data_IF_221001964051
#
_entry.id   IF_221001964051
#
_cell.length_a   1.000
_cell.length_b   1.000
_cell.length_c   1.000
_cell.angle_alpha   90.00
_cell.angle_beta   90.00
_cell.angle_gamma   90.00
#
_symmetry.space_group_name_H-M   'P 1'
#
loop_
_entity.id
_entity.type
_entity.pdbx_description
1 polymer ?
#
# COMPACT_ATOMS: atom_id res chain seq x y z
N UNK A 1 11.18 29.13 3.09
CA UNK A 1 11.80 27.92 2.44
C UNK A 1 11.68 27.88 0.91
N UNK A 2 12.65 27.67 0.47
CA UNK A 2 12.49 27.28 -1.35
C UNK A 2 12.85 25.50 -1.27
N UNK A 3 11.67 25.60 -2.36
CA UNK A 3 11.01 23.90 -2.15
C UNK A 3 11.78 23.71 -3.49
N UNK A 4 12.52 22.24 -2.61
CA UNK A 4 13.08 21.00 -3.17
C UNK A 4 12.74 20.75 -4.57
N UNK A 5 14.48 21.06 -5.10
CA UNK A 5 13.71 20.81 -6.82
C UNK A 5 13.35 19.44 -7.32
N UNK A 6 14.50 18.38 -6.74
CA UNK A 6 13.85 17.17 -6.92
C UNK A 6 12.19 16.60 -7.09
N UNK A 7 11.71 17.05 -5.57
CA UNK A 7 10.42 17.32 -5.05
C UNK A 7 9.61 17.90 -6.18
N UNK A 8 9.97 19.16 -6.80
CA UNK A 8 8.74 19.84 -7.18
C UNK A 8 9.35 19.15 -8.94
N UNK A 9 10.32 18.51 -9.41
CA UNK A 9 10.29 17.65 -10.48
C UNK A 9 9.21 16.57 -10.28
N UNK A 10 9.21 15.93 -9.66
CA UNK A 10 8.30 14.75 -9.19
C UNK A 10 6.63 14.94 -9.27
N UNK A 11 6.26 16.45 -8.60
CA UNK A 11 5.09 16.68 -8.92
C UNK A 11 4.72 17.16 -10.48
N UNK A 12 5.77 17.79 -10.94
CA UNK A 12 5.23 18.09 -12.81
C UNK A 12 5.28 16.58 -13.08
N UNK A 13 6.01 15.76 -12.87
CA UNK A 13 5.86 14.43 -13.47
C UNK A 13 4.70 13.69 -13.53
N UNK A 14 3.89 14.15 -12.01
CA UNK A 14 2.31 13.57 -11.56
C UNK A 14 1.58 13.88 -12.43
N UNK A 15 1.47 15.38 -12.41
CA UNK A 15 0.45 16.11 -13.12
C UNK A 15 0.76 16.15 -14.68
N UNK A 16 1.96 15.79 -15.29
CA UNK A 16 1.86 14.53 -16.63
C UNK A 16 1.56 13.50 -16.84
N UNK A 17 1.88 12.67 -15.99
CA UNK A 17 0.99 11.50 -15.98
C UNK A 17 -0.60 11.71 -15.90
N UNK A 18 -0.84 12.31 -14.90
CA UNK A 18 -2.16 12.19 -14.93
C UNK A 18 -2.98 12.76 -16.43
N UNK A 19 -2.30 13.48 -16.83
CA UNK A 19 -2.54 14.12 -18.05
C UNK A 19 -2.26 13.40 -19.25
N UNK A 20 -1.86 12.37 -19.66
CA UNK A 20 -1.49 11.24 -20.04
C UNK A 20 -2.32 9.93 -19.90
N UNK A 21 -2.96 9.71 -19.03
CA UNK A 21 -3.75 8.88 -18.46
C UNK A 21 -2.80 7.36 -17.58
N UNK A 22 -1.74 8.12 -17.60
CA UNK A 22 -0.44 6.91 -17.15
C UNK A 22 -0.49 6.73 -15.41
N UNK A 23 -1.55 6.06 -15.33
CA UNK A 23 -2.07 6.42 -13.87
C UNK A 23 -0.89 5.30 -13.32
N UNK A 24 -0.72 4.12 -13.30
CA UNK A 24 0.23 3.00 -12.88
C UNK A 24 1.90 3.33 -13.05
N UNK A 25 2.04 4.10 -13.73
CA UNK A 25 3.71 4.31 -14.09
C UNK A 25 4.19 4.94 -12.91
N UNK A 26 5.06 4.37 -12.35
CA UNK A 26 6.59 5.05 -10.82
C UNK A 26 6.66 6.81 -11.60
N UNK A 27 6.40 7.54 -10.96
CA UNK A 27 7.08 9.56 -10.83
C UNK A 27 8.30 9.52 -10.24
N UNK A 28 8.60 8.25 -9.66
CA UNK A 28 9.96 8.35 -9.15
C UNK A 28 11.31 7.38 -9.89
N UNK A 29 12.32 8.11 -9.72
CA UNK A 29 12.98 6.92 -11.02
C UNK A 29 13.60 5.59 -9.71
N UNK A 30 13.96 4.40 -9.95
CA UNK A 30 13.92 3.25 -9.41
C UNK A 30 15.51 3.20 -9.78
N UNK A 31 16.40 3.18 -8.33
CA UNK A 31 17.75 2.95 -8.02
C UNK A 31 18.00 1.30 -9.50
N UNK A 32 18.91 1.03 -9.73
CA UNK A 32 19.06 -0.23 -10.38
C UNK A 32 19.47 -1.17 -9.47
N UNK A 33 18.94 -2.31 -9.94
CA UNK A 33 18.52 -3.46 -9.38
C UNK A 33 19.19 -4.40 -9.60
N UNK A 34 19.88 -5.76 -9.29
CA UNK A 34 19.64 -6.89 -9.53
C UNK A 34 18.80 -8.08 -9.70
N UNK A 35 17.59 -8.54 -10.49
CA UNK A 35 16.52 -9.29 -10.69
C UNK A 35 17.13 -10.60 -10.26
N UNK A 36 15.32 -10.91 -9.30
CA UNK A 36 15.96 -11.80 -7.80
C UNK A 36 16.09 -12.94 -8.58
N UNK A 37 16.60 -13.94 -8.16
CA UNK A 37 16.76 -15.66 -8.17
C UNK A 37 16.25 -16.32 -7.39
N UNK A 38 15.65 -17.46 -8.32
CA UNK A 38 15.35 -18.50 -6.62
C UNK A 38 16.31 -19.18 -6.03
N UNK A 39 15.84 -18.72 -4.38
CA UNK A 39 16.01 -19.36 -3.32
C UNK A 39 16.94 -17.72 -2.65
N UNK A 40 16.66 -16.57 -3.24
CA UNK A 40 17.49 -15.64 -2.59
C UNK A 40 16.34 -14.79 -1.39
N UNK A 41 15.14 -15.38 -1.45
CA UNK A 41 14.13 -14.86 -0.93
C UNK A 41 13.24 -15.76 0.17
N UNK A 42 13.71 -15.93 1.49
CA UNK A 42 12.91 -16.54 2.20
C UNK A 42 11.09 -16.33 2.63
N UNK A 43 10.92 -16.46 1.67
CA UNK A 43 9.32 -16.12 1.29
C UNK A 43 8.31 -16.07 2.65
N UNK A 44 8.24 -17.36 3.24
CA UNK A 44 7.51 -17.94 4.58
C UNK A 44 8.44 -17.65 5.99
N UNK A 45 9.71 -17.03 5.78
CA UNK A 45 10.59 -17.25 7.15
C UNK A 45 10.88 -18.40 7.84
N UNK A 46 11.16 -19.42 7.07
CA UNK A 46 11.08 -20.65 7.34
C UNK A 46 13.00 -20.63 8.43
N UNK A 47 13.90 -20.62 7.71
CA UNK A 47 15.10 -20.30 8.14
C UNK A 47 15.19 -19.66 9.54
N UNK A 48 16.48 -19.94 10.45
CA UNK A 48 16.00 -19.58 11.89
C UNK A 48 16.58 -17.63 11.95
N UNK A 49 17.60 -17.72 10.79
CA UNK A 49 18.48 -16.18 10.49
C UNK A 49 17.50 -15.47 10.14
N UNK A 50 16.73 -15.83 9.46
CA UNK A 50 15.00 -15.05 8.56
C UNK A 50 14.26 -14.43 9.62
N UNK A 51 13.98 -15.21 10.54
CA UNK A 51 13.36 -15.22 12.18
C UNK A 51 13.75 -14.12 12.54
N UNK A 52 14.85 -14.12 12.87
CA UNK A 52 15.42 -13.15 14.03
C UNK A 52 15.51 -11.81 13.35
N UNK A 53 16.47 -11.84 12.10
CA UNK A 53 15.93 -10.85 11.24
C UNK A 53 15.12 -10.41 11.03
N UNK A 54 13.73 -10.91 11.15
CA UNK A 54 12.62 -9.91 10.91
C UNK A 54 11.95 -9.55 12.20
N UNK A 55 12.24 -10.32 13.23
CA UNK A 55 12.16 -9.44 14.82
C UNK A 55 12.43 -8.46 14.58
N UNK A 56 13.68 -8.35 14.59
CA UNK A 56 15.22 -7.32 14.75
C UNK A 56 14.72 -6.35 13.75
N UNK A 57 14.49 -6.45 12.92
CA UNK A 57 13.59 -5.38 11.29
C UNK A 57 12.21 -4.58 11.91
N UNK A 58 11.24 -5.19 12.38
CA UNK A 58 9.94 -5.06 12.82
C UNK A 58 10.56 -4.05 14.44
N UNK A 59 11.38 -4.93 14.97
CA UNK A 59 11.48 -3.62 16.17
C UNK A 59 11.93 -2.45 15.99
N UNK A 60 12.81 -2.31 15.17
CA UNK A 60 13.78 -1.40 14.40
C UNK A 60 12.45 0.02 13.40
N UNK A 61 11.91 -0.92 12.84
CA UNK A 61 10.63 -0.23 12.30
C UNK A 61 9.73 0.58 13.20
N UNK A 62 9.28 -0.11 14.23
CA UNK A 62 8.16 0.39 15.76
C UNK A 62 9.19 1.33 15.75
N UNK A 63 10.85 1.63 16.35
CA UNK A 63 11.13 2.27 16.70
C UNK A 63 10.99 4.11 15.81
N UNK A 64 11.24 3.71 14.67
CA UNK A 64 11.98 4.30 13.89
C UNK A 64 10.15 5.17 14.01
N UNK A 65 9.33 4.57 13.16
CA UNK A 65 8.34 5.37 13.31
C UNK A 65 7.65 6.05 14.39
N UNK A 66 8.02 5.42 15.17
CA UNK A 66 7.55 6.53 17.17
C UNK A 66 8.39 7.47 16.47
N UNK A 67 10.04 7.46 16.78
CA UNK A 67 10.40 8.59 16.44
C UNK A 67 9.78 9.54 15.11
N UNK A 68 9.57 9.35 13.82
CA UNK A 68 8.60 10.08 12.98
C UNK A 68 7.87 10.81 13.33
N UNK A 69 6.51 9.99 14.15
CA UNK A 69 5.39 10.69 14.78
C UNK A 69 5.99 12.02 15.88
N UNK A 70 6.93 11.54 16.94
CA UNK A 70 7.41 12.53 17.95
C UNK A 70 7.77 13.49 16.97
N UNK A 71 9.24 13.57 16.19
CA UNK A 71 9.23 14.47 15.58
C UNK A 71 8.64 15.21 14.66
N UNK A 72 7.34 14.95 14.42
CA UNK A 72 6.33 15.72 13.54
C UNK A 72 6.43 15.25 12.21
N UNK A 73 7.21 14.38 11.72
CA UNK A 73 7.86 14.20 10.17
C UNK A 73 6.59 13.43 9.28
N UNK A 74 5.25 12.98 9.99
CA UNK A 74 4.18 12.38 9.75
C UNK A 74 3.00 12.43 11.20
N UNK A 75 1.63 12.82 10.38
CA UNK A 75 0.76 12.51 11.41
C UNK A 75 -0.29 11.55 11.20
N UNK A 76 -0.62 10.96 12.49
CA UNK A 76 -1.99 10.26 12.00
C UNK A 76 -2.87 11.16 12.65
N UNK A 77 -3.45 11.45 12.25
CA UNK A 77 -4.89 12.34 13.00
C UNK A 77 -6.08 11.69 13.52
N UNK A 78 -6.77 10.49 12.64
CA UNK A 78 -7.48 9.32 13.12
C UNK A 78 -7.62 8.23 12.21
N UNK A 79 -8.10 7.28 12.96
CA UNK A 79 -8.77 6.06 12.27
C UNK A 79 -10.40 6.07 12.38
N UNK A 80 -11.01 5.70 11.15
CA UNK A 80 -12.20 6.16 11.11
C UNK A 80 -12.35 4.38 10.57
N UNK A 81 -13.77 3.96 10.92
CA UNK A 81 -14.29 2.59 10.42
C UNK A 81 -13.73 1.28 10.98
N UNK A 82 -13.44 1.41 12.15
CA UNK A 82 -12.78 0.20 13.11
C UNK A 82 -13.88 -1.13 13.08
N UNK A 83 -15.08 0.18 13.49
CA UNK A 83 -16.70 -1.10 13.12
C UNK A 83 -16.21 -2.16 12.34
N UNK A 84 -16.73 -1.82 11.20
CA UNK A 84 -16.82 -2.83 10.23
C UNK A 84 -15.65 -4.01 10.18
N UNK A 85 -14.43 -4.30 11.09
CA UNK A 85 -13.98 -4.84 11.63
C UNK A 85 -14.11 -5.88 12.33
N UNK A 86 -15.90 -5.71 13.23
CA UNK A 86 -16.22 -6.51 13.71
C UNK A 86 -16.71 -7.79 13.00
N UNK A 87 -16.26 -9.22 13.87
CA UNK A 87 -16.38 -10.31 13.55
C UNK A 87 -15.57 -10.89 12.53
N UNK A 88 -14.78 -9.77 12.29
CA UNK A 88 -13.49 -10.34 11.41
C UNK A 88 -12.09 -11.28 11.87
N UNK A 89 -12.44 -12.80 11.81
CA UNK A 89 -11.59 -13.59 12.32
C UNK A 89 -10.39 -14.43 11.12
N UNK A 90 -10.83 -14.60 10.36
CA UNK A 90 -9.99 -14.62 9.17
C UNK A 90 -8.74 -13.47 9.08
N UNK A 91 -7.79 -14.02 7.90
CA UNK A 91 -7.02 -13.46 7.48
C UNK A 91 -7.70 -12.57 6.59
N UNK A 92 -7.18 -11.19 5.73
CA UNK A 92 -7.65 -10.55 4.76
C UNK A 92 -6.73 -9.71 3.64
N UNK A 93 -6.98 -9.55 2.47
CA UNK A 93 -5.84 -8.60 1.46
C UNK A 93 -6.52 -7.25 2.47
N UNK A 94 -5.49 -6.26 2.44
CA UNK A 94 -6.04 -5.06 2.40
C UNK A 94 -5.48 -4.19 1.38
N UNK A 95 -6.70 -3.56 1.01
CA UNK A 95 -6.07 -2.17 -0.25
C UNK A 95 -5.55 -0.63 0.11
N UNK A 96 -5.68 0.03 -0.66
CA UNK A 96 -4.94 1.05 -0.10
C UNK A 96 -4.59 2.20 -1.31
N UNK A 97 -4.52 3.65 -1.00
CA UNK A 97 -4.46 3.99 -2.27
C UNK A 97 -2.33 4.71 -1.49
N UNK A 98 -1.89 4.48 -3.10
CA UNK A 98 -0.46 4.33 -2.28
C UNK A 98 0.65 5.74 -2.91
N UNK A 99 0.75 6.57 -2.17
CA UNK A 99 0.89 8.09 -2.07
C UNK A 99 2.42 8.73 -1.45
N UNK A 100 2.82 7.54 -0.38
CA UNK A 100 4.01 8.12 0.38
C UNK A 100 4.71 6.57 1.04
N UNK A 101 5.94 6.18 1.23
CA UNK A 101 6.86 5.32 1.56
C UNK A 101 6.35 5.41 3.27
N UNK A 102 5.65 6.14 3.76
CA UNK A 102 5.03 5.57 5.23
C UNK A 102 3.66 5.27 5.39
N UNK A 103 3.15 5.15 4.18
CA UNK A 103 1.34 5.22 3.83
C UNK A 103 0.81 3.81 4.41
N UNK A 104 1.57 2.89 4.46
CA UNK A 104 1.09 1.63 5.62
C UNK A 104 1.22 1.51 6.82
N UNK A 105 2.23 3.11 7.70
CA UNK A 105 2.18 3.18 9.14
C UNK A 105 0.84 3.06 9.50
N UNK A 106 -0.24 3.81 9.22
CA UNK A 106 -2.10 4.07 9.61
C UNK A 106 -2.53 2.72 9.36
N UNK A 107 -2.40 2.19 8.21
CA UNK A 107 -2.91 0.65 8.36
C UNK A 107 -2.39 0.03 9.94
N UNK A 108 -1.05 -0.22 9.49
CA UNK A 108 -0.26 -1.32 10.50
C UNK A 108 -1.27 -0.64 11.93
N UNK A 109 -0.87 0.28 12.58
CA UNK A 109 -1.36 0.97 13.51
C UNK A 109 -2.73 0.59 13.87
N UNK A 110 -3.71 0.74 13.02
CA UNK A 110 -5.40 0.46 12.95
C UNK A 110 -5.32 -1.32 13.33
N UNK A 111 -4.38 -1.93 12.72
CA UNK A 111 -4.29 -3.36 12.77
C UNK A 111 -3.62 -3.67 14.46
N UNK A 112 -3.28 -3.29 15.01
CA UNK A 112 -2.24 -3.66 16.29
C UNK A 112 -3.57 -2.97 17.32
N UNK A 113 -4.87 -2.18 16.83
CA UNK A 113 -4.96 -1.53 17.63
C UNK A 113 -7.06 -2.82 17.30
N UNK A 114 -6.76 -3.41 16.58
CA UNK A 114 -7.92 -4.43 16.17
C UNK A 114 -7.08 -5.81 16.67
N UNK A 115 -6.22 -6.48 16.64
CA UNK A 115 -5.67 -7.15 17.31
C UNK A 115 -3.53 -7.53 16.85
N UNK A 116 -3.81 -7.46 17.93
CA UNK A 116 -2.41 -6.96 18.80
C UNK A 116 -1.27 -9.00 17.74
N UNK A 117 -2.04 -9.79 17.92
CA UNK A 117 -1.49 -11.12 17.55
C UNK A 117 -1.49 -10.91 15.99
N UNK A 118 -2.00 -10.48 15.10
CA UNK A 118 -1.74 -10.47 13.73
C UNK A 118 -0.92 -9.94 13.31
N UNK A 119 -0.28 -9.88 12.13
CA UNK A 119 0.99 -9.33 10.82
C UNK A 119 0.43 -8.72 10.02
N UNK A 120 1.02 -7.28 10.14
CA UNK A 120 0.64 -6.87 8.60
C UNK A 120 2.06 -7.67 7.69
N UNK A 121 1.86 -7.78 6.92
CA UNK A 121 2.56 -8.66 5.47
C UNK A 121 2.32 -7.09 4.40
N UNK A 122 3.44 -6.91 3.37
CA UNK A 122 3.27 -5.97 2.64
C UNK A 122 3.69 -6.28 1.32
N UNK A 123 3.04 -6.41 0.15
CA UNK A 123 3.67 -6.98 -1.40
C UNK A 123 4.72 -5.90 -1.66
N UNK A 124 5.43 -5.76 -2.32
CA UNK A 124 6.72 -5.14 -2.48
C UNK A 124 6.70 -4.72 -4.15
N UNK A 125 7.77 -3.99 -4.67
CA UNK A 125 8.14 -4.38 -5.71
C UNK A 125 9.22 -5.43 -5.89
N UNK A 126 10.01 -5.39 -6.65
CA UNK A 126 11.14 -6.27 -7.11
C UNK A 126 12.22 -5.35 -6.82
N UNK A 127 12.27 -4.30 -7.18
CA UNK A 127 12.94 -3.30 -7.30
C UNK A 127 13.38 -2.26 -5.91
N UNK A 128 12.28 -2.49 -4.65
CA UNK A 128 12.83 -2.18 -3.32
C UNK A 128 13.43 -3.10 -2.57
N UNK A 129 13.42 -4.49 -3.10
CA UNK A 129 13.62 -5.05 -2.20
C UNK A 129 15.15 -5.52 -2.21
N UNK A 130 15.70 -5.99 -3.88
CA UNK A 130 16.92 -6.06 -4.42
C UNK A 130 17.72 -4.70 -4.67
N UNK A 131 17.25 -3.76 -4.87
CA UNK A 131 17.80 -2.19 -4.69
C UNK A 131 17.96 -1.74 -3.76
N UNK A 132 17.42 -1.53 -2.62
CA UNK A 132 17.69 -1.19 -1.17
C UNK A 132 18.76 -1.36 -1.04
N UNK A 133 19.06 -0.04 -0.37
CA UNK A 133 21.01 0.10 0.20
C UNK A 133 20.32 0.50 1.51
N UNK A 134 21.02 0.32 2.29
CA UNK A 134 21.26 0.95 3.77
C UNK A 134 20.46 0.14 4.79
N UNK A 135 20.35 1.32 5.41
CA UNK A 135 18.84 1.35 6.40
C UNK A 135 17.47 0.07 6.03
N UNK A 136 16.79 1.30 4.99
CA UNK A 136 16.11 0.85 4.33
C UNK A 136 16.24 -0.10 3.18
N UNK A 137 16.63 -0.66 2.78
CA UNK A 137 17.46 -2.02 2.31
C UNK A 137 17.18 -3.02 3.26
N UNK A 138 18.03 -2.97 4.19
CA UNK A 138 17.79 -3.62 5.39
C UNK A 138 16.62 -3.85 6.24
N UNK A 139 15.19 -3.04 5.97
CA UNK A 139 13.80 -2.97 6.42
C UNK A 139 13.04 -3.85 5.10
N UNK A 140 13.38 -3.42 3.98
CA UNK A 140 12.52 -3.92 2.71
C UNK A 140 12.83 -5.53 2.84
N UNK A 141 13.93 -6.05 3.27
CA UNK A 141 14.07 -7.44 3.31
C UNK A 141 13.90 -8.09 4.64
N UNK A 142 14.06 -7.49 5.15
CA UNK A 142 13.80 -8.24 7.01
C UNK A 142 12.42 -8.10 7.69
N UNK A 143 11.91 -7.17 7.07
CA UNK A 143 10.31 -6.75 7.82
C UNK A 143 9.39 -7.69 7.12
N UNK A 144 8.09 -7.27 7.36
CA UNK A 144 7.53 -8.43 7.29
C UNK A 144 6.50 -7.73 5.32
N UNK A 145 8.01 -8.25 4.35
CA UNK A 145 7.62 -7.63 3.14
C UNK A 145 7.42 -8.97 2.29
N UNK A 146 6.90 -8.73 1.21
CA UNK A 146 6.87 -10.21 0.30
C UNK A 146 7.05 -9.23 -1.05
N UNK A 147 8.41 -9.62 -1.91
CA UNK A 147 8.76 -9.63 -3.19
C UNK A 147 7.84 -10.17 -4.18
N UNK A 148 6.73 -9.37 -4.78
CA UNK A 148 6.69 -9.93 -5.99
C UNK A 148 7.74 -9.30 -7.20
N UNK A 149 8.37 -10.34 -7.89
CA UNK A 149 9.31 -10.43 -9.20
C UNK A 149 8.48 -10.76 -10.31
N UNK A 150 9.36 -10.26 -11.42
CA UNK A 150 8.65 -10.74 -12.58
C UNK A 150 9.46 -11.90 -13.11
N UNK A 151 9.87 -13.00 -12.45
CA UNK A 151 10.06 -14.03 -12.66
C UNK A 151 9.01 -15.10 -12.37
N UNK A 152 8.29 -15.93 -12.96
CA UNK A 152 7.43 -16.96 -12.94
C UNK A 152 7.23 -17.43 -12.07
N UNK A 153 8.50 -18.42 -11.40
CA UNK A 153 8.81 -19.41 -10.41
C UNK A 153 8.41 -18.19 -9.04
N UNK A 154 9.59 -17.65 -9.08
CA UNK A 154 9.12 -15.97 -7.85
C UNK A 154 7.80 -15.67 -7.46
N UNK A 155 7.10 -15.34 -8.37
CA UNK A 155 5.69 -15.25 -8.53
C UNK A 155 4.67 -16.23 -7.98
N UNK A 156 5.23 -17.36 -8.38
CA UNK A 156 4.22 -18.76 -7.79
C UNK A 156 4.65 -18.70 -6.31
N UNK A 157 5.66 -18.56 -5.96
CA UNK A 157 6.13 -18.59 -4.18
C UNK A 157 6.11 -17.38 -3.63
N UNK A 158 5.76 -16.18 -4.38
CA UNK A 158 5.23 -14.98 -3.62
C UNK A 158 3.43 -15.16 -3.11
N UNK A 159 2.79 -15.91 -4.73
CA UNK A 159 1.40 -16.51 -4.35
C UNK A 159 1.37 -17.27 -3.14
N UNK A 160 2.34 -18.20 -3.27
CA UNK A 160 2.01 -19.52 -2.03
C UNK A 160 2.30 -18.76 -0.82
N UNK A 161 3.58 -17.50 -0.60
CA UNK A 161 3.35 -16.64 0.74
C UNK A 161 2.59 -16.19 1.12
N UNK A 162 1.74 -15.51 0.16
CA UNK A 162 0.49 -14.76 0.51
C UNK A 162 -0.36 -15.62 1.13
N UNK A 163 -0.83 -16.98 0.49
CA UNK A 163 -1.88 -17.76 0.78
C UNK A 163 -1.23 -18.25 2.45
N UNK A 164 -0.04 -18.97 2.64
CA UNK A 164 0.03 -19.24 3.99
C UNK A 164 -0.18 -17.90 4.81
N UNK A 165 0.37 -16.75 4.89
CA UNK A 165 0.18 -15.80 5.68
C UNK A 165 -1.53 -15.39 6.21
N UNK A 166 -2.21 -15.40 4.64
CA UNK A 166 -3.95 -15.14 5.38
C UNK A 166 -4.73 -16.25 5.84
N UNK A 167 -3.97 -17.62 5.36
CA UNK A 167 -4.37 -18.69 6.05
C UNK A 167 -3.96 -18.72 7.54
N UNK A 168 -2.99 -18.06 7.79
CA UNK A 168 -2.80 -17.98 9.38
C UNK A 168 -3.30 -16.48 9.86
N UNK A 169 -4.28 -15.98 9.26
CA UNK A 169 -4.97 -15.40 10.08
C UNK A 169 -4.25 -13.60 10.07
N UNK A 170 -3.03 -13.62 9.10
CA UNK A 170 -2.75 -12.54 9.06
C UNK A 170 -3.27 -11.43 7.86
N UNK A 171 -3.02 -10.18 7.61
CA UNK A 171 -3.21 -9.45 6.72
C UNK A 171 -2.66 -9.01 6.02
N UNK A 172 -2.22 -8.70 4.43
CA UNK A 172 -1.64 -9.00 3.16
C UNK A 172 -1.86 -7.49 2.84
N UNK A 173 -1.23 -6.17 2.84
CA UNK A 173 -1.40 -5.17 2.30
C UNK A 173 -1.06 -4.99 0.59
N UNK A 174 -1.74 -4.84 -0.05
CA UNK A 174 -1.46 -4.48 -1.62
C UNK A 174 -1.54 -3.01 -2.05
N UNK A 175 -0.99 -2.68 -2.81
CA UNK A 175 -1.55 -1.40 -3.74
C UNK A 175 -1.93 -1.34 -4.67
N UNK A 176 -3.25 -1.98 -5.16
CA UNK A 176 -3.89 -1.70 -6.45
C UNK A 176 -4.04 -1.25 -7.68
N UNK A 177 -3.11 0.53 -7.06
CA UNK A 177 -2.62 1.34 -7.80
C UNK A 177 -1.49 0.78 -8.45
N UNK A 178 -0.50 -0.08 -8.18
CA UNK A 178 0.96 -0.21 -8.36
C UNK A 178 2.03 0.60 -8.14
N UNK A 179 1.60 1.70 -8.85
CA UNK A 179 3.04 3.02 -8.85
C UNK A 179 2.66 3.49 -7.55
N UNK A 180 3.63 4.19 -6.70
CA UNK A 180 3.68 5.62 -6.12
C UNK A 180 3.15 6.89 -6.41
N UNK A 181 2.98 7.52 -6.09
CA UNK A 181 2.51 8.83 -6.84
C UNK A 181 2.57 9.69 -5.02
N UNK A 182 3.91 10.90 -5.26
CA UNK A 182 3.73 11.51 -3.64
C UNK A 182 2.84 12.38 -3.90
N UNK A 183 2.02 12.22 -2.40
CA UNK A 183 1.09 13.39 -1.67
C UNK A 183 -0.14 13.49 -3.06
N UNK A 184 -0.27 12.52 -3.44
CA UNK A 184 -1.33 12.41 -4.62
C UNK A 184 -2.78 11.90 -3.87
N UNK A 185 -3.76 13.08 -4.01
CA UNK A 185 -4.93 13.28 -3.24
C UNK A 185 -6.07 12.03 -3.87
N UNK A 186 -5.79 12.42 -5.33
CA UNK A 186 -7.01 10.93 -5.92
C UNK A 186 -6.52 9.51 -6.10
N UNK A 187 -7.92 8.97 -5.47
CA UNK A 187 -7.55 7.72 -5.59
C UNK A 187 -7.64 7.43 -7.16
N UNK A 188 -6.11 5.90 -7.35
CA UNK A 188 -6.22 6.30 -8.72
C UNK A 188 -6.78 4.67 -9.69
N UNK A 189 -6.91 4.71 -10.79
CA UNK A 189 -7.73 3.06 -11.40
C UNK A 189 -6.91 2.34 -10.76
N UNK A 190 -7.81 1.33 -10.29
CA UNK A 190 -7.18 0.11 -9.45
C UNK A 190 -6.80 -1.37 -10.65
N UNK A 191 -5.56 -1.65 -10.50
CA UNK A 191 -5.57 -3.08 -11.09
C UNK A 191 -6.17 -4.42 -10.52
N UNK A 192 -6.64 -5.30 -11.00
CA UNK A 192 -7.26 -6.32 -10.73
C UNK A 192 -6.67 -7.71 -10.16
N UNK A 193 -5.34 -7.85 -10.41
CA UNK A 193 -4.82 -8.43 -9.51
C UNK A 193 -4.40 -8.46 -8.10
N UNK A 194 -4.86 -7.61 -7.41
CA UNK A 194 -4.93 -7.41 -5.88
C UNK A 194 -6.16 -8.12 -5.45
N UNK A 195 -6.82 -9.02 -6.15
CA UNK A 195 -7.86 -9.05 -5.55
C UNK A 195 -8.29 -10.61 -6.15
N UNK A 196 -7.04 -11.22 -6.54
CA UNK A 196 -7.04 -13.03 -6.75
C UNK A 196 -6.81 -13.34 -6.20
N UNK A 197 -5.50 -12.60 -4.89
CA UNK A 197 -5.15 -13.67 -3.97
C UNK A 197 -6.49 -13.29 -2.80
N UNK A 198 -7.40 -12.65 -2.62
CA UNK A 198 -8.45 -12.88 -1.40
C UNK A 198 -8.94 -13.91 -2.11
N UNK A 199 -9.75 -14.17 -3.35
CA UNK A 199 -10.83 -14.95 -3.67
C UNK A 199 -10.01 -16.48 -3.77
N UNK A 200 -8.50 -16.33 -4.08
CA UNK A 200 -7.70 -17.76 -4.23
C UNK A 200 -7.77 -18.36 -2.60
N UNK A 201 -7.51 -17.39 -1.53
CA UNK A 201 -7.33 -17.78 -0.20
C UNK A 201 -8.61 -17.71 0.38
N UNK A 202 -9.63 -17.51 -0.41
CA UNK A 202 -10.89 -17.56 0.67
C UNK A 202 -11.16 -16.54 1.69
N UNK A 203 -10.40 -15.45 1.45
CA UNK A 203 -11.22 -14.24 2.41
C UNK A 203 -11.25 -13.22 2.10
N UNK A 204 -11.27 -12.05 2.68
CA UNK A 204 -12.26 -10.99 2.33
C UNK A 204 -11.08 -9.65 1.86
N UNK A 205 -11.32 -8.85 1.03
CA UNK A 205 -10.73 -7.40 0.99
C UNK A 205 -10.99 -6.28 2.44
N UNK A 206 -10.34 -5.93 2.88
CA UNK A 206 -10.25 -4.64 4.03
C UNK A 206 -10.15 -3.96 2.64
N UNK A 207 -11.00 -2.47 1.79
CA UNK A 207 -10.61 -1.49 1.17
C UNK A 207 -10.15 -0.16 2.61
N UNK A 208 -9.47 0.11 2.04
CA UNK A 208 -8.99 1.44 3.20
C UNK A 208 -8.81 2.88 1.82
N UNK A 209 -8.55 3.40 2.78
CA UNK A 209 -8.22 4.82 2.04
C UNK A 209 -7.91 6.22 3.23
N UNK A 210 -6.69 6.51 2.74
CA UNK A 210 -5.73 7.38 3.78
C UNK A 210 -6.00 8.49 3.11
N UNK A 211 -7.10 9.60 3.56
CA UNK A 211 -6.69 11.15 3.27
C UNK A 211 -5.90 11.73 4.08
N UNK A 212 -5.48 12.92 3.39
CA UNK A 212 -4.70 13.54 3.73
C UNK A 212 -4.46 15.34 3.84
N UNK A 213 -4.15 16.13 4.71
CA UNK A 213 -4.67 17.60 4.60
C UNK A 213 -3.27 18.43 5.12
N UNK A 214 -3.05 19.29 4.58
CA UNK A 214 -1.92 20.09 4.84
C UNK A 214 -1.66 20.03 6.12
N UNK A 215 -1.04 20.01 7.27
CA UNK A 215 -0.47 20.78 8.11
C UNK A 215 0.06 22.29 8.66
N UNK A 216 0.29 22.42 9.68
CA UNK A 216 0.95 23.82 9.52
C UNK A 216 2.37 23.91 9.76
N UNK A 217 2.96 22.59 9.33
CA UNK A 217 4.43 22.57 9.61
C UNK A 217 4.82 22.42 8.06
N UNK A 218 6.26 22.97 7.75
CA UNK A 218 6.54 22.86 6.68
C UNK A 218 7.68 21.68 6.83
N UNK A 219 7.66 20.78 5.64
CA UNK A 219 9.26 20.06 5.63
C UNK A 219 10.13 20.45 5.08
N UNK A 220 11.29 19.65 5.17
CA UNK A 220 12.66 20.03 4.96
C UNK A 220 12.89 20.39 3.29
N UNK A 221 11.74 19.54 3.08
CA UNK A 221 11.80 19.35 0.95
C UNK A 221 10.88 21.04 0.46
N UNK A 222 10.43 21.79 1.75
CA UNK A 222 10.19 22.85 1.46
C UNK A 222 8.22 23.07 0.80
N UNK A 223 7.51 21.96 1.34
CA UNK A 223 6.13 21.53 1.19
C UNK A 223 5.16 20.84 2.81
N UNK A 224 4.30 21.28 2.72
CA UNK A 224 3.70 21.26 3.95
C UNK A 224 3.96 19.47 4.76
N UNK A 225 4.34 18.86 5.53
CA UNK A 225 3.89 17.97 5.95
C UNK A 225 2.01 17.45 6.34
N UNK A 226 2.07 15.94 5.92
CA UNK A 226 0.69 15.64 5.73
C UNK A 226 0.02 15.22 6.91
N UNK A 227 -0.71 15.59 7.09
CA UNK A 227 -2.15 14.86 8.49
C UNK A 227 -2.73 13.76 7.53
N UNK A 228 -2.37 12.61 8.14
CA UNK A 228 -3.13 11.34 7.74
C UNK A 228 -4.59 10.77 8.47
N UNK A 229 -5.58 10.72 7.81
CA UNK A 229 -6.72 9.97 8.15
C UNK A 229 -6.66 8.84 7.87
N UNK A 230 -6.99 7.13 8.50
CA UNK A 230 -7.37 6.57 7.50
C UNK A 230 -8.93 5.83 7.98
N UNK A 231 -9.39 5.70 6.63
CA UNK A 231 -10.75 5.41 6.29
C UNK A 231 -10.66 3.91 6.45
N UNK A 232 -11.57 3.08 7.01
CA UNK A 232 -11.36 1.59 6.52
C UNK A 232 -13.00 1.77 5.94
N UNK A 233 -13.01 1.56 4.78
CA UNK A 233 -14.37 2.04 3.93
C UNK A 233 -15.60 0.70 4.03
N UNK A 234 -15.09 -0.12 3.92
CA UNK A 234 -15.44 -1.61 4.13
C UNK A 234 -15.19 -3.18 3.64
N UNK A 235 -15.73 -4.37 4.55
CA UNK A 235 -15.23 -5.45 4.08
C UNK A 235 -15.62 -6.49 2.46
N UNK A 236 -15.32 -6.52 1.78
CA UNK A 236 -15.61 -6.95 0.13
C UNK A 236 -15.11 -8.46 0.54
N UNK A 237 -16.12 -8.98 0.30
CA UNK A 237 -16.24 -10.72 0.19
C UNK A 237 -16.56 -11.04 -0.93
N UNK A 238 -15.72 -12.44 -1.23
CA UNK A 238 -16.14 -12.95 -2.92
C UNK A 238 -17.20 -13.27 -3.10
N UNK A 239 -18.15 -13.16 -4.21
CA UNK A 239 -19.46 -13.57 -4.04
C UNK A 239 -19.36 -15.06 -4.73
N UNK A 240 -19.95 -15.83 -3.98
CA UNK A 240 -20.36 -17.48 -4.35
C UNK A 240 -20.86 -17.41 -5.89
N UNK A 241 -20.75 -18.54 -6.75
CA UNK A 241 -21.52 -18.53 -7.98
C UNK A 241 -20.75 -17.75 -8.87
N UNK A 242 -19.90 -16.96 -8.70
CA UNK A 242 -19.04 -16.01 -9.62
C UNK A 242 -17.68 -17.02 -9.95
N UNK A 243 -17.31 -16.81 -11.48
CA UNK A 243 -15.90 -16.73 -11.56
C UNK A 243 -15.02 -16.42 -11.20
N UNK A 244 -13.57 -16.62 -10.52
CA UNK A 244 -12.69 -16.34 -10.67
C UNK A 244 -12.55 -14.59 -11.10
N UNK A 245 -12.68 -14.97 -12.73
CA UNK A 245 -12.50 -13.16 -13.31
C UNK A 245 -13.84 -12.35 -13.15
N UNK A 246 -14.98 -12.83 -12.72
CA UNK A 246 -16.35 -12.13 -12.39
C UNK A 246 -15.99 -11.47 -11.42
N UNK A 247 -15.40 -12.55 -10.36
CA UNK A 247 -15.17 -11.95 -8.73
C UNK A 247 -14.16 -10.77 -8.80
N UNK A 248 -13.12 -10.96 -9.03
CA UNK A 248 -11.82 -9.89 -9.23
C UNK A 248 -12.72 -8.43 -9.68
N UNK A 249 -13.46 -9.15 -11.08
CA UNK A 249 -13.71 -7.27 -11.29
C UNK A 249 -14.57 -6.77 -10.62
N UNK A 250 -15.75 -8.08 -10.08
CA UNK A 250 -16.51 -7.47 -9.02
C UNK A 250 -15.66 -6.41 -7.67
N UNK A 251 -15.34 -7.25 -7.04
CA UNK A 251 -14.25 -6.57 -5.58
C UNK A 251 -13.42 -5.30 -6.45
N UNK A 252 -12.66 -5.32 -7.48
CA UNK A 252 -12.38 -3.69 -7.79
C UNK A 252 -13.46 -2.57 -7.98
N UNK A 253 -14.97 -3.11 -8.86
CA UNK A 253 -15.57 -2.24 -9.29
C UNK A 253 -16.05 -1.74 -7.49
N UNK A 254 -16.40 -2.36 -6.88
CA UNK A 254 -16.49 -1.98 -4.99
C UNK A 254 -15.61 -1.38 -4.47
N UNK A 255 -14.34 -1.40 -4.63
CA UNK A 255 -13.44 -1.06 -4.14
C UNK A 255 -13.70 0.53 -4.74
N UNK A 256 -13.10 0.72 -6.01
CA UNK A 256 -13.48 1.99 -6.28
C UNK A 256 -14.57 2.92 -6.47
N UNK A 257 -15.47 2.35 -6.40
CA UNK A 257 -16.79 2.96 -5.60
C UNK A 257 -16.54 3.48 -4.48
N UNK A 258 -16.60 2.56 -3.49
CA UNK A 258 -16.12 3.04 -1.97
C UNK A 258 -15.09 4.02 -1.76
N UNK A 259 -13.50 4.10 -2.98
CA UNK A 259 -12.08 5.05 -2.92
C UNK A 259 -12.96 6.21 -3.59
N UNK A 260 -14.22 6.27 -4.32
CA UNK A 260 -14.49 7.41 -4.95
C UNK A 260 -15.36 8.29 -4.26
N UNK A 261 -16.67 7.47 -3.45
CA UNK A 261 -17.26 8.10 -2.65
C UNK A 261 -17.07 8.59 -1.86
N UNK A 262 -15.65 7.95 -0.96
CA UNK A 262 -14.85 8.20 0.24
C UNK A 262 -14.25 9.80 -0.02
N UNK A 263 -13.34 9.83 -0.96
CA UNK A 263 -13.18 11.18 -1.76
C UNK A 263 -13.89 12.02 -2.05
N UNK A 264 -15.12 11.95 -2.45
CA UNK A 264 -15.85 12.94 -2.66
C UNK A 264 -16.21 13.45 -1.35
N UNK A 265 -16.63 13.00 -0.60
CA UNK A 265 -17.07 12.89 0.76
C UNK A 265 -16.03 14.14 1.58
N UNK A 266 -14.78 13.62 1.54
CA UNK A 266 -13.62 14.12 2.29
C UNK A 266 -13.32 15.49 1.86
N UNK A 267 -13.12 15.50 0.31
CA UNK A 267 -12.68 16.66 -0.13
C UNK A 267 -13.81 17.62 -0.79
N UNK A 268 -15.38 17.19 -0.91
CA UNK A 268 -16.24 18.11 -0.86
C UNK A 268 -16.39 18.30 -3.02
N UNK A 269 -15.67 17.49 -3.55
CA UNK A 269 -14.85 18.16 -4.93
C UNK A 269 -15.29 16.48 -5.66
N UNK A 270 -16.19 16.23 -7.00
CA UNK A 270 -15.92 15.17 -7.45
C UNK A 270 -14.74 14.82 -8.10
N UNK A 271 -15.02 13.30 -8.10
CA UNK A 271 -13.31 12.31 -8.69
C UNK A 271 -13.48 13.32 -10.07
N UNK A 272 -12.75 14.04 -10.87
CA UNK A 272 -11.77 14.00 -11.97
C UNK A 272 -10.66 13.82 -12.02
N UNK A 273 -10.21 13.14 -13.55
CA UNK A 273 -8.60 13.37 -13.78
C UNK A 273 -8.63 14.67 -15.02
N UNK A 274 -7.93 14.79 -14.70
CA UNK A 274 -7.47 16.33 -15.85
C UNK A 274 -6.44 14.95 -17.15
N UNK A 275 -7.37 14.34 -17.52
CA UNK A 275 -6.91 13.84 -19.00
C UNK A 275 -7.18 14.70 -20.45
N UNK A 276 -6.00 14.14 -20.85
CA UNK A 276 -6.42 15.09 -22.62
C UNK A 276 -7.90 14.72 -23.69
N UNK A 277 -7.94 13.05 -23.01
CA UNK A 277 -8.96 12.46 -23.49
C UNK A 277 -10.19 13.04 -23.26
N UNK A 278 -10.40 13.69 -22.03
CA UNK A 278 -11.24 14.33 -21.49
C UNK A 278 -12.14 15.98 -21.72
N UNK A 279 -11.23 16.24 -22.57
CA UNK A 279 -11.59 18.21 -23.50
C UNK A 279 -11.40 18.07 -24.61
N UNK A 280 -12.42 17.03 -25.52
CA UNK A 280 -12.96 16.58 -26.54
C UNK A 280 -14.22 16.71 -26.34
N UNK A 281 -14.89 16.83 -25.78
CA UNK A 281 -16.70 17.75 -25.75
C UNK A 281 -16.68 18.83 -25.41
#
# INVERSE_FOLDING_TARGET
>A
MEKDAYRTSVYRKIEEYEKKGLFDVDVEDDPPYEPLKVGDVDYCRRKLSSKIKNIYANYILNRFTKNQLKKKNAFLKEICGMDKLAGLKSGAVVTSNHFHPFDSFPIRHALKTFNTKKKLHIIIGEHNYSGGKGFYGFLFRNQNTIPLAKNKELMIECMRAVDYYLKRGDWVLIYPEQAMWWNYRKPRPLKVGAYRFAIKSNVPVIACMITMQDSDIVGQDGYFIQEYTLHILDVIYPKEGLSLKENMEYMKLENERLLKEKYEEVYGIPLVYNTEEGKEE
#
